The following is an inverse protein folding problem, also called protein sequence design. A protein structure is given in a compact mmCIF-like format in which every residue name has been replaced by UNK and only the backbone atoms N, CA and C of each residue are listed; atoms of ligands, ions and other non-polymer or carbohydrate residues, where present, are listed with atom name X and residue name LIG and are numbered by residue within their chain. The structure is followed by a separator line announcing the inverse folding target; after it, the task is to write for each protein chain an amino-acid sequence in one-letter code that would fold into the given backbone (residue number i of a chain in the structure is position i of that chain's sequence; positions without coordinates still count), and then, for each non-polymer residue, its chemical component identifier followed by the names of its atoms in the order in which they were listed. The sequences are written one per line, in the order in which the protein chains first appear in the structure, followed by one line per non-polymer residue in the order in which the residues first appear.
data_IF_142796017213
#
_entry.id   IF_142796017213
#
_cell.length_a   1.000
_cell.length_b   1.000
_cell.length_c   1.000
_cell.angle_alpha   90.00
_cell.angle_beta   90.00
_cell.angle_gamma   90.00
#
_symmetry.space_group_name_H-M   'P 1'
#
loop_
_entity.id
_entity.type
_entity.pdbx_description
1 polymer ?
#
# COMPACT_ATOMS: atom_id res chain seq x y z
N UNK A 1 -24.58 -1.49 -18.69
CA UNK A 1 -25.01 -0.16 -17.95
C UNK A 1 -25.94 0.08 -16.89
N UNK A 2 -27.24 -0.32 -17.07
CA UNK A 2 -27.90 0.31 -15.94
C UNK A 2 -27.42 -0.31 -14.34
N UNK A 3 -27.08 -1.75 -14.48
CA UNK A 3 -26.51 -1.69 -13.01
C UNK A 3 -25.69 -1.67 -12.49
N UNK A 4 -24.49 -0.84 -13.12
CA UNK A 4 -23.65 -0.01 -12.75
C UNK A 4 -24.04 1.30 -12.43
N UNK A 5 -24.84 1.93 -13.15
CA UNK A 5 -25.14 3.01 -12.55
C UNK A 5 -25.96 3.24 -11.38
N UNK A 6 -26.96 1.96 -11.22
CA UNK A 6 -27.62 2.03 -9.74
C UNK A 6 -26.81 1.28 -7.99
N UNK A 7 -25.54 0.84 -8.87
CA UNK A 7 -24.59 0.45 -8.05
C UNK A 7 -23.90 1.85 -7.74
N UNK A 8 -23.61 2.97 -8.23
CA UNK A 8 -22.44 4.09 -8.09
C UNK A 8 -23.11 4.84 -7.26
N UNK A 9 -25.03 5.11 -7.96
CA UNK A 9 -26.06 5.40 -7.10
C UNK A 9 -26.03 5.19 -5.33
N UNK A 10 -25.96 4.08 -5.28
CA UNK A 10 -25.86 2.98 -4.10
C UNK A 10 -24.96 3.46 -3.15
N UNK A 11 -23.32 3.71 -3.88
CA UNK A 11 -22.25 4.13 -3.17
C UNK A 11 -22.67 5.40 -2.78
N UNK A 12 -22.93 6.23 -3.60
CA UNK A 12 -23.00 7.53 -2.97
C UNK A 12 -24.16 8.11 -2.49
N UNK A 13 -25.26 7.48 -2.37
CA UNK A 13 -26.12 7.15 -0.92
C UNK A 13 -25.93 7.42 0.67
N UNK A 14 -24.99 5.98 0.39
CA UNK A 14 -24.47 5.32 1.54
C UNK A 14 -23.20 6.02 1.89
N UNK A 15 -22.47 6.87 1.00
CA UNK A 15 -21.42 7.88 1.43
C UNK A 15 -22.02 9.40 2.34
N UNK A 16 -22.99 9.73 1.14
CA UNK A 16 -24.36 10.72 2.18
C UNK A 16 -24.66 10.20 3.39
N UNK A 17 -25.17 9.22 3.77
CA UNK A 17 -25.60 8.48 4.83
C UNK A 17 -24.35 8.73 6.21
N UNK A 18 -23.42 7.99 5.83
CA UNK A 18 -22.39 8.32 6.84
C UNK A 18 -21.81 9.68 6.93
N UNK A 19 -21.27 10.39 5.64
CA UNK A 19 -21.38 12.01 6.25
C UNK A 19 -22.47 12.74 6.99
N UNK A 20 -23.23 12.13 6.97
CA UNK A 20 -24.72 12.71 7.85
C UNK A 20 -24.40 12.09 8.95
N UNK A 21 -24.38 11.27 9.18
CA UNK A 21 -24.61 10.59 10.59
C UNK A 21 -23.09 11.33 11.41
N UNK A 22 -21.86 11.66 10.55
CA UNK A 22 -20.64 11.95 11.43
C UNK A 22 -21.20 13.25 11.88
N UNK A 23 -21.38 14.38 11.10
CA UNK A 23 -22.37 15.99 10.73
C UNK A 23 -23.00 15.80 12.27
N UNK A 24 -24.34 14.74 12.16
CA UNK A 24 -24.95 14.94 13.65
C UNK A 24 -24.28 14.42 14.72
N UNK A 25 -23.28 13.29 14.73
CA UNK A 25 -22.48 13.04 15.78
C UNK A 25 -21.87 14.54 16.56
N UNK A 26 -20.96 15.01 15.26
CA UNK A 26 -20.49 16.26 15.56
C UNK A 26 -20.88 17.31 16.08
N UNK A 27 -22.23 17.39 15.82
CA UNK A 27 -23.05 18.69 16.10
C UNK A 27 -23.74 18.10 17.72
N UNK A 28 -24.03 17.14 18.08
CA UNK A 28 -24.61 16.66 19.00
C UNK A 28 -23.54 16.39 20.74
N UNK A 29 -22.28 16.18 19.87
CA UNK A 29 -20.65 16.42 20.84
C UNK A 29 -20.83 18.26 20.79
N UNK A 30 -20.92 18.57 20.23
CA UNK A 30 -20.71 20.19 20.66
C UNK A 30 -19.47 20.85 20.95
N UNK A 31 -18.34 19.86 20.78
CA UNK A 31 -16.61 20.50 21.33
C UNK A 31 -15.74 19.80 20.44
N UNK A 32 -15.33 20.88 19.48
CA UNK A 32 -14.59 20.75 18.17
C UNK A 32 -13.61 20.15 18.47
N UNK A 33 -12.94 19.68 19.60
CA UNK A 33 -11.48 18.95 20.35
C UNK A 33 -11.74 17.75 20.06
N UNK A 34 -13.09 17.49 20.63
CA UNK A 34 -13.53 15.87 20.54
C UNK A 34 -13.94 15.47 19.44
N UNK A 35 -14.79 16.16 18.34
CA UNK A 35 -15.20 15.39 17.13
C UNK A 35 -15.58 16.64 16.03
N UNK A 36 -14.44 17.05 15.09
CA UNK A 36 -14.71 18.21 14.06
C UNK A 36 -15.92 17.34 13.17
N UNK A 37 -16.52 18.02 12.48
CA UNK A 37 -17.32 17.76 11.75
C UNK A 37 -17.03 17.58 10.38
N UNK A 38 -17.47 16.84 9.55
CA UNK A 38 -17.30 16.90 7.96
C UNK A 38 -17.02 18.36 7.35
N UNK A 39 -17.51 19.16 7.70
CA UNK A 39 -17.22 20.84 7.23
C UNK A 39 -16.77 21.55 7.41
N UNK A 40 -16.20 21.29 8.25
CA UNK A 40 -15.34 21.96 9.09
C UNK A 40 -13.45 21.24 8.85
N UNK A 41 -13.57 19.84 8.84
CA UNK A 41 -12.55 19.05 8.64
C UNK A 41 -12.31 19.68 6.94
N UNK A 42 -13.09 19.59 6.18
CA UNK A 42 -12.92 20.27 4.89
C UNK A 42 -12.36 21.06 4.66
N UNK A 43 -13.06 22.21 5.37
CA UNK A 43 -12.36 24.08 5.62
C UNK A 43 -10.92 23.68 5.77
N UNK A 44 -10.57 22.88 6.97
CA UNK A 44 -9.29 23.30 7.36
C UNK A 44 -8.48 22.48 6.54
N UNK A 45 -8.59 21.80 5.49
CA UNK A 45 -7.55 20.99 4.67
C UNK A 45 -7.78 22.25 3.53
N UNK A 46 -8.77 22.92 3.12
CA UNK A 46 -8.82 23.89 2.18
C UNK A 46 -7.90 25.37 2.35
N UNK A 47 -7.55 25.31 3.69
CA UNK A 47 -6.47 26.08 4.77
C UNK A 47 -5.53 25.74 4.04
N UNK A 48 -5.06 24.17 4.74
CA UNK A 48 -3.78 23.38 4.11
C UNK A 48 -3.42 23.57 2.66
N UNK A 49 -4.59 23.67 1.72
CA UNK A 49 -3.75 22.77 0.39
C UNK A 49 -2.56 24.36 -0.08
N UNK A 50 -3.04 25.59 0.16
CA UNK A 50 -2.14 26.64 -0.57
C UNK A 50 -0.82 26.73 0.20
N UNK A 51 -0.44 26.31 1.27
CA UNK A 51 0.61 25.93 1.74
C UNK A 51 1.97 25.19 1.39
N UNK A 52 2.76 25.82 0.72
CA UNK A 52 4.04 25.16 0.42
C UNK A 52 4.57 23.92 1.40
N UNK A 53 4.28 24.10 2.60
CA UNK A 53 4.48 23.39 4.07
C UNK A 53 3.64 22.27 3.72
N UNK A 54 2.82 22.13 2.91
CA UNK A 54 1.55 21.18 3.25
C UNK A 54 2.16 19.75 1.93
N UNK A 55 2.35 20.55 0.92
CA UNK A 55 3.20 19.98 -0.09
C UNK A 55 4.78 18.90 -0.10
N UNK A 56 5.44 20.13 0.61
CA UNK A 56 6.56 19.03 1.03
C UNK A 56 6.54 18.13 1.88
N UNK A 57 5.76 18.17 2.89
CA UNK A 57 5.26 17.00 3.88
C UNK A 57 4.90 15.92 2.86
N UNK A 58 3.89 15.96 2.11
CA UNK A 58 3.25 15.09 1.31
C UNK A 58 4.56 14.58 0.36
N UNK A 59 5.20 15.59 0.08
CA UNK A 59 6.22 14.56 -0.73
C UNK A 59 7.15 14.04 -0.23
N UNK A 60 7.92 14.47 1.30
CA UNK A 60 8.47 13.56 1.94
C UNK A 60 8.04 12.69 2.31
N UNK A 61 6.55 12.43 2.83
CA UNK A 61 6.00 10.58 3.57
C UNK A 61 5.73 10.14 1.86
N UNK A 62 5.30 10.77 1.38
CA UNK A 62 4.99 9.76 0.18
C UNK A 62 6.53 9.26 -0.62
N UNK A 63 7.48 10.11 -0.64
CA UNK A 63 8.82 9.58 -1.29
C UNK A 63 9.19 8.23 -0.22
N UNK A 64 9.60 8.28 0.66
CA UNK A 64 9.70 7.30 1.54
C UNK A 64 8.97 5.98 1.96
N UNK A 65 7.52 6.24 2.15
CA UNK A 65 6.64 5.16 1.94
C UNK A 65 6.81 4.72 0.70
N UNK A 66 6.37 5.30 -0.13
CA UNK A 66 6.93 4.46 -1.86
C UNK A 66 8.05 3.98 -1.83
N UNK A 67 9.34 4.50 -1.57
CA UNK A 67 10.86 3.82 -1.47
C UNK A 67 10.74 2.43 -0.81
N UNK A 68 10.14 2.53 0.38
CA UNK A 68 9.78 1.46 0.94
C UNK A 68 9.34 0.00 -0.06
N UNK A 69 8.32 0.60 -0.30
CA UNK A 69 7.23 0.05 -0.69
C UNK A 69 8.03 -1.09 -1.48
N UNK A 70 8.73 -0.49 -2.59
CA UNK A 70 9.67 -0.42 -4.39
C UNK A 70 10.62 -1.78 -3.68
N UNK A 71 11.13 -1.27 -2.69
CA UNK A 71 12.29 -2.19 -2.04
C UNK A 71 11.64 -3.34 -1.72
N UNK A 72 10.73 -3.42 -1.05
CA UNK A 72 9.38 -4.74 -0.50
C UNK A 72 9.67 -5.58 -1.86
N UNK A 73 8.88 -4.51 -2.92
CA UNK A 73 8.47 -5.46 -4.19
C UNK A 73 9.84 -6.14 -4.83
N UNK A 74 10.75 -5.55 -4.87
CA UNK A 74 12.02 -5.73 -5.57
C UNK A 74 12.41 -6.67 -4.57
N UNK A 75 12.67 -7.17 -3.32
CA UNK A 75 13.53 -8.16 -2.22
C UNK A 75 11.98 -9.18 -2.66
N UNK A 76 10.72 -9.41 -1.85
CA UNK A 76 9.97 -10.21 -2.19
C UNK A 76 9.80 -10.63 -3.14
N UNK A 77 10.11 -10.28 -4.57
CA UNK A 77 10.24 -11.04 -6.06
C UNK A 77 11.21 -12.31 -5.80
N UNK A 78 12.81 -11.59 -5.61
CA UNK A 78 13.88 -11.97 -5.63
C UNK A 78 14.14 -13.22 -4.67
N UNK A 79 13.42 -13.39 -3.25
CA UNK A 79 13.04 -14.11 -2.32
C UNK A 79 12.33 -14.97 -2.46
N UNK A 80 11.42 -14.45 -3.21
CA UNK A 80 10.09 -15.75 -3.55
C UNK A 80 10.90 -16.55 -4.93
N UNK A 81 11.77 -15.82 -5.88
CA UNK A 81 12.16 -17.04 -7.27
C UNK A 81 13.69 -17.73 -6.28
N UNK A 82 14.62 -17.13 -5.40
CA UNK A 82 15.13 -17.74 -4.75
C UNK A 82 14.90 -18.84 -3.88
N UNK A 83 13.59 -19.13 -3.46
CA UNK A 83 12.67 -20.30 -2.54
C UNK A 83 12.59 -21.30 -3.45
N UNK A 84 12.13 -20.60 -4.59
CA UNK A 84 11.11 -21.61 -5.55
C UNK A 84 12.73 -22.90 -6.27
N UNK A 85 13.72 -21.93 -6.48
CA UNK A 85 15.12 -22.23 -7.07
C UNK A 85 15.59 -23.15 -5.78
N UNK A 86 15.57 -23.07 -4.54
CA UNK A 86 16.64 -23.57 -3.26
C UNK A 86 15.34 -23.57 -2.58
N UNK A 87 14.84 -25.12 -2.25
CA UNK A 87 14.06 -25.21 -0.87
C UNK A 87 14.75 -24.77 0.61
N UNK A 88 15.83 -24.81 0.93
CA UNK A 88 16.60 -24.26 1.91
C UNK A 88 16.61 -22.61 2.30
N UNK A 89 16.44 -22.18 0.95
CA UNK A 89 16.01 -20.65 0.89
C UNK A 89 14.17 -20.60 1.96
N UNK A 90 14.14 -21.48 1.25
CA UNK A 90 12.47 -21.25 1.75
C UNK A 90 12.20 -21.42 3.09
N UNK A 91 13.05 -22.94 3.27
CA UNK A 91 13.19 -23.44 4.97
C UNK A 91 13.65 -22.23 5.93
N UNK A 92 14.93 -21.15 5.28
CA UNK A 92 15.20 -20.43 6.42
C UNK A 92 14.97 -19.27 6.12
N UNK A 93 13.77 -18.83 5.36
CA UNK A 93 13.03 -17.42 5.34
C UNK A 93 11.71 -17.67 6.07
N UNK A 94 11.24 -19.09 5.80
CA UNK A 94 9.52 -19.50 6.85
C UNK A 94 9.67 -18.81 8.16
N UNK A 95 10.48 -18.62 9.57
CA UNK A 95 10.83 -18.34 10.49
C UNK A 95 10.60 -16.61 10.65
N UNK A 96 11.28 -16.01 9.59
CA UNK A 96 11.41 -14.75 9.22
C UNK A 96 9.76 -13.78 8.65
N UNK A 97 9.49 -14.46 8.17
CA UNK A 97 8.29 -14.17 7.31
C UNK A 97 7.18 -14.68 8.53
N UNK A 98 6.95 -15.50 9.01
CA UNK A 98 6.28 -15.66 10.51
C UNK A 98 6.47 -14.87 11.16
N UNK A 99 7.50 -14.40 12.02
CA UNK A 99 8.00 -13.17 12.67
C UNK A 99 7.73 -12.23 12.52
N UNK A 100 7.62 -11.40 11.21
CA UNK A 100 7.26 -10.20 10.79
C UNK A 100 6.03 -10.52 10.74
N UNK A 101 4.86 -11.29 10.26
CA UNK A 101 3.78 -11.07 10.25
C UNK A 101 2.69 -11.52 11.44
N UNK A 102 3.43 -11.72 13.24
CA UNK A 102 3.09 -11.92 14.36
C UNK A 102 3.03 -11.05 15.23
N UNK A 103 4.46 -10.31 14.49
CA UNK A 103 4.74 -9.05 15.59
C UNK A 103 4.12 -7.29 15.39
N UNK A 104 3.47 -7.30 16.24
CA UNK A 104 2.45 -5.27 15.70
C UNK A 104 3.76 -4.93 15.56
N UNK A 105 3.33 -4.29 14.27
CA UNK A 105 3.72 -2.83 13.86
C UNK A 105 4.78 -1.78 14.73
N UNK A 106 3.87 -0.96 16.01
CA UNK A 106 4.24 -0.24 16.59
C UNK A 106 5.64 -0.99 17.72
N UNK A 107 5.42 -2.18 17.89
CA UNK A 107 7.05 -3.13 18.19
C UNK A 107 8.12 -2.98 17.55
N UNK A 108 7.77 -3.07 16.24
CA UNK A 108 8.75 -2.96 15.37
C UNK A 108 9.32 -1.66 15.08
N UNK A 109 8.18 -0.67 15.15
CA UNK A 109 9.19 0.62 15.17
C UNK A 109 9.71 1.38 16.04
N UNK A 110 9.45 1.06 17.49
CA UNK A 110 10.02 1.18 18.52
C UNK A 110 11.40 0.59 18.34
N UNK A 111 11.59 -0.83 18.34
CA UNK A 111 12.52 -1.52 18.31
C UNK A 111 13.62 -0.74 17.49
N UNK A 112 13.18 -0.50 15.97
CA UNK A 112 13.93 -0.19 15.08
C UNK A 112 14.53 1.60 15.24
N UNK A 113 14.20 2.34 16.06
CA UNK A 113 14.64 3.41 16.63
C UNK A 113 15.74 3.48 17.16
N UNK A 114 16.27 2.53 18.06
CA UNK A 114 17.36 1.95 18.21
C UNK A 114 18.38 2.28 17.45
N UNK A 115 18.44 1.85 16.12
CA UNK A 115 19.45 1.59 14.79
C UNK A 115 18.89 2.48 13.94
N UNK A 116 18.04 2.94 14.03
CA UNK A 116 17.56 3.91 12.30
C UNK A 116 17.35 5.07 12.76
N UNK A 117 17.33 6.11 12.22
CA UNK A 117 17.00 7.53 12.59
C UNK A 117 15.26 7.69 11.85
N UNK A 118 14.77 8.49 12.90
CA UNK A 118 13.51 8.53 12.59
C UNK A 118 13.01 8.79 10.78
N UNK A 119 14.21 9.51 10.04
CA UNK A 119 14.30 10.08 8.78
C UNK A 119 13.91 9.35 7.84
N UNK A 120 14.29 8.08 8.06
CA UNK A 120 14.79 6.32 7.78
C UNK A 120 13.68 5.37 7.86
N UNK A 121 12.98 5.64 9.22
CA UNK A 121 12.07 4.50 9.70
C UNK A 121 11.08 4.13 9.17
N UNK A 122 10.20 5.91 8.26
CA UNK A 122 9.13 5.08 7.45
C UNK A 122 9.42 4.09 6.15
N UNK A 123 10.74 4.20 5.39
CA UNK A 123 11.18 3.54 4.62
C UNK A 123 11.33 1.89 5.15
N UNK A 124 11.92 1.85 6.26
CA UNK A 124 12.39 0.38 6.53
C UNK A 124 10.75 -0.51 7.23
N UNK A 125 9.91 0.43 8.18
CA UNK A 125 8.81 -0.07 8.45
C UNK A 125 7.71 -0.52 7.05
N UNK A 126 8.02 0.52 6.17
CA UNK A 126 7.07 0.49 5.01
C UNK A 126 7.51 -1.12 4.64
N UNK A 127 9.03 -1.41 4.18
CA UNK A 127 9.56 -2.43 3.05
C UNK A 127 9.38 -3.43 4.00
N UNK A 128 9.17 -3.85 5.58
CA UNK A 128 9.11 -4.86 6.65
C UNK A 128 8.00 -5.29 6.30
N UNK A 129 6.64 -4.60 6.05
CA UNK A 129 5.82 -4.83 5.65
C UNK A 129 4.88 -5.39 4.41
N UNK A 130 5.36 -4.61 3.87
CA UNK A 130 4.84 -4.76 2.14
C UNK A 130 5.90 -6.39 2.42
N UNK A 131 7.04 -6.89 2.76
CA UNK A 131 7.69 -8.00 2.08
C UNK A 131 6.96 -8.97 2.47
N UNK A 132 6.65 -9.87 3.46
CA UNK A 132 6.21 -10.86 3.97
C UNK A 132 4.63 -11.08 2.67
N UNK A 133 3.35 -10.04 2.71
CA UNK A 133 2.73 -9.97 1.84
C UNK A 133 3.09 -10.06 0.56
N UNK A 134 4.05 -9.65 0.10
CA UNK A 134 3.97 -10.19 -1.23
C UNK A 134 5.04 -11.40 -1.70
N UNK A 135 6.09 -11.38 -0.87
CA UNK A 135 6.55 -12.70 -0.87
C UNK A 135 5.42 -13.99 -0.66
N UNK A 136 4.39 -14.21 -0.47
CA UNK A 136 3.76 -15.01 0.11
C UNK A 136 2.86 -15.13 -1.31
N UNK A 137 2.20 -13.63 -1.98
CA UNK A 137 1.49 -13.61 -3.30
C UNK A 137 2.15 -14.39 -4.34
N UNK A 138 4.17 -13.74 -4.34
CA UNK A 138 4.47 -14.64 -5.77
C UNK A 138 4.50 -16.26 -5.31
N UNK A 139 4.96 -16.44 -4.08
CA UNK A 139 5.15 -17.77 -3.65
C UNK A 139 4.07 -18.88 -4.49
N UNK A 140 2.55 -18.18 -3.76
CA UNK A 140 1.06 -18.90 -4.18
C UNK A 140 0.85 -19.09 -5.65
N UNK A 141 1.55 -17.35 -6.46
CA UNK A 141 1.41 -17.82 -7.79
C UNK A 141 2.12 -18.66 -8.54
N UNK A 142 3.86 -18.93 -8.46
CA UNK A 142 4.64 -19.78 -8.85
C UNK A 142 4.05 -20.82 -8.85
N UNK A 143 3.11 -21.82 -7.35
CA UNK A 143 2.91 -23.17 -7.04
C UNK A 143 1.51 -23.00 -7.50
N UNK A 144 0.53 -21.84 -8.15
CA UNK A 144 -0.45 -21.69 -8.69
C UNK A 144 -0.44 -22.42 -10.67
N UNK A 145 1.02 -22.21 -11.25
CA UNK A 145 1.29 -22.55 -12.14
C UNK A 145 0.95 -23.94 -12.80
N UNK A 146 0.55 -24.08 -13.95
CA UNK A 146 0.00 -25.68 -14.32
C UNK A 146 1.32 -26.53 -14.86
N UNK A 147 1.00 -27.33 -14.01
CA UNK A 147 2.54 -28.42 -13.66
C UNK A 147 2.19 -29.30 -15.63
N UNK A 148 1.39 -29.38 -16.16
CA UNK A 148 1.09 -29.98 -17.35
C UNK A 148 1.66 -28.96 -18.40
N UNK A 149 1.74 -27.70 -18.24
CA UNK A 149 2.85 -26.76 -19.28
C UNK A 149 4.02 -26.78 -18.88
N UNK A 150 3.99 -27.15 -17.54
CA UNK A 150 5.81 -27.08 -16.83
C UNK A 150 6.50 -28.31 -17.55
N UNK A 151 5.96 -29.11 -17.55
CA UNK A 151 5.93 -30.82 -18.18
C UNK A 151 6.24 -30.57 -19.92
N UNK A 152 5.65 -29.98 -20.35
CA UNK A 152 5.35 -29.65 -21.74
C UNK A 152 6.35 -28.78 -22.17
N UNK A 153 6.88 -27.44 -21.45
CA UNK A 153 8.05 -26.80 -21.55
C UNK A 153 9.09 -27.55 -21.48
N UNK A 154 9.71 -28.36 -20.61
CA UNK A 154 10.50 -29.32 -20.55
C UNK A 154 10.90 -30.42 -21.19
N UNK A 155 9.85 -30.90 -22.07
CA UNK A 155 9.96 -31.93 -23.26
C UNK A 155 10.57 -30.85 -24.48
N UNK A 156 9.69 -29.87 -25.15
CA UNK A 156 9.78 -28.56 -25.42
C UNK A 156 11.33 -28.46 -25.57
N UNK A 157 12.11 -28.27 -24.85
CA UNK A 157 13.67 -27.79 -24.18
C UNK A 157 13.21 -26.16 -24.13
N UNK A 158 11.84 -25.55 -23.66
CA UNK A 158 11.92 -24.05 -24.00
C UNK A 158 12.90 -23.53 -23.12
N UNK A 159 13.33 -22.28 -23.37
CA UNK A 159 14.30 -21.61 -22.86
C UNK A 159 13.69 -21.07 -21.19
N UNK A 160 14.38 -20.88 -20.53
CA UNK A 160 14.11 -20.32 -18.92
C UNK A 160 12.91 -18.83 -19.16
N UNK A 161 13.81 -18.07 -20.29
CA UNK A 161 12.68 -16.45 -20.62
C UNK A 161 11.81 -16.83 -21.05
N UNK A 162 11.60 -18.00 -21.81
CA UNK A 162 10.04 -18.61 -22.70
C UNK A 162 9.30 -18.91 -21.26
N UNK A 163 9.95 -20.03 -21.01
CA UNK A 163 8.69 -20.44 -19.77
C UNK A 163 8.47 -18.87 -18.50
N UNK A 164 9.08 -18.38 -18.49
CA UNK A 164 8.61 -17.32 -17.36
C UNK A 164 7.61 -16.37 -18.25
N UNK A 165 7.84 -15.68 -19.07
CA UNK A 165 7.06 -15.18 -19.79
C UNK A 165 5.54 -15.72 -20.24
N UNK A 166 5.75 -17.39 -20.97
CA UNK A 166 4.87 -17.82 -21.01
C UNK A 166 3.46 -18.22 -20.11
N UNK A 167 4.30 -18.78 -19.03
CA UNK A 167 3.78 -19.92 -18.30
C UNK A 167 3.42 -19.09 -16.37
N UNK A 168 4.88 -18.95 -16.08
CA UNK A 168 5.08 -18.21 -14.76
C UNK A 168 4.25 -16.99 -14.66
N UNK A 169 4.49 -15.69 -15.20
CA UNK A 169 4.45 -14.80 -15.26
C UNK A 169 2.31 -14.19 -15.36
N UNK A 170 2.06 -15.12 -15.93
CA UNK A 170 0.44 -15.03 -16.16
C UNK A 170 -0.17 -15.97 -14.87
N UNK A 171 0.55 -16.99 -14.22
CA UNK A 171 -0.01 -17.48 -13.30
C UNK A 171 0.57 -16.94 -11.90
N UNK A 172 1.85 -15.82 -11.74
CA UNK A 172 1.84 -15.46 -10.72
C UNK A 172 0.62 -13.83 -10.82
N UNK A 173 0.70 -13.36 -11.85
CA UNK A 173 0.20 -11.91 -11.82
C UNK A 173 -1.30 -11.64 -11.20
N UNK A 174 -2.34 -12.69 -11.46
CA UNK A 174 -3.42 -12.30 -10.40
C UNK A 174 -2.85 -12.60 -8.96
N UNK A 175 -2.53 -13.12 -8.21
CA UNK A 175 -2.07 -13.42 -6.98
C UNK A 175 -1.50 -12.14 -6.40
N UNK A 176 -0.10 -11.51 -7.39
CA UNK A 176 0.79 -10.21 -7.22
C UNK A 176 0.22 -9.19 -7.40
N UNK A 177 -0.93 -8.81 -8.27
CA UNK A 177 -1.99 -7.61 -8.10
C UNK A 177 -2.86 -8.01 -7.05
N UNK A 178 -3.08 -8.68 -6.76
CA UNK A 178 -3.74 -8.52 -5.56
C UNK A 178 -2.76 -8.46 -4.62
N UNK A 179 -1.46 -8.99 -3.92
CA UNK A 179 -0.94 -8.74 -3.25
C UNK A 179 -0.55 -7.22 -3.04
N UNK A 180 0.02 -6.44 -4.00
CA UNK A 180 0.51 -5.13 -4.29
C UNK A 180 -0.98 -4.31 -3.59
N UNK A 181 -2.11 -4.66 -4.09
CA UNK A 181 -3.41 -3.65 -3.56
C UNK A 181 -3.02 -3.64 -1.78
N UNK A 182 -3.48 -4.88 -1.77
CA UNK A 182 -3.24 -5.27 0.03
C UNK A 182 -1.64 -4.68 0.67
N UNK A 183 -0.43 -4.78 0.13
CA UNK A 183 0.66 -4.16 0.25
C UNK A 183 0.98 -2.70 0.28
N UNK A 184 -0.26 -1.93 -0.74
CA UNK A 184 0.00 -0.47 -0.62
C UNK A 184 -1.00 0.45 0.66
N UNK A 185 -2.09 -0.56 0.58
CA UNK A 185 -3.06 -0.24 1.56
C UNK A 185 -2.06 -0.39 3.30
N UNK A 186 -1.32 -1.42 3.69
CA UNK A 186 -0.29 -1.45 3.96
C UNK A 186 0.74 -0.76 4.84
N UNK A 187 1.62 -0.75 3.63
CA UNK A 187 2.49 0.27 3.77
C UNK A 187 2.29 1.73 4.14
N UNK A 188 0.86 2.23 3.82
CA UNK A 188 1.18 3.75 4.18
C UNK A 188 0.36 3.82 5.45
N UNK A 189 -0.41 3.28 5.84
CA UNK A 189 -1.07 2.90 7.37
C UNK A 189 0.29 2.47 8.52
N UNK A 190 1.27 1.86 8.05
CA UNK A 190 2.82 1.64 8.88
C UNK A 190 3.81 2.40 8.58
N UNK A 191 3.36 3.00 7.46
CA UNK A 191 4.82 4.45 6.69
C UNK A 191 4.63 5.77 8.10
N UNK A 192 3.38 6.00 7.91
CA UNK A 192 2.85 7.10 8.33
C UNK A 192 2.99 7.00 9.97
N UNK A 193 2.58 5.48 10.82
CA UNK A 193 2.39 5.33 11.95
C UNK A 193 4.01 5.09 12.42
N UNK A 194 4.77 5.07 11.28
CA UNK A 194 6.49 5.27 11.85
C UNK A 194 6.97 6.49 11.86
N UNK A 195 6.43 7.56 11.01
CA UNK A 195 6.06 8.95 11.07
C UNK A 195 6.18 9.59 11.96
N UNK A 196 4.56 8.48 12.85
CA UNK A 196 4.11 9.56 13.80
C UNK A 196 5.00 8.95 15.33
N UNK A 197 5.70 8.24 15.39
CA UNK A 197 6.57 7.81 16.53
C UNK A 197 8.08 8.20 16.10
N UNK A 198 8.62 7.81 15.37
CA UNK A 198 10.26 8.51 14.36
C UNK A 198 9.84 10.26 14.98
N UNK A 199 8.50 10.70 14.52
CA UNK A 199 8.81 12.19 14.60
C UNK A 199 10.23 12.88 13.26
N UNK A 200 9.72 12.44 11.98
CA UNK A 200 10.76 13.20 11.16
C UNK A 200 10.22 14.70 11.00
N UNK A 201 11.32 15.51 11.02
CA UNK A 201 10.82 17.01 10.34
C UNK A 201 10.42 17.08 9.36
N UNK A 202 9.31 17.74 8.62
CA UNK A 202 8.59 17.96 7.22
C UNK A 202 7.64 16.34 6.90
N UNK A 203 7.51 15.51 8.04
CA UNK A 203 6.55 14.58 7.58
C UNK A 203 5.32 14.93 7.90
N UNK A 204 4.44 14.27 7.22
CA UNK A 204 2.57 13.79 7.67
C UNK A 204 2.94 13.38 8.92
N UNK A 205 3.33 12.33 9.40
CA UNK A 205 3.43 12.19 10.74
C UNK A 205 3.97 13.02 11.93
N UNK A 206 4.67 13.85 11.40
CA UNK A 206 5.16 15.04 12.16
C UNK A 206 3.94 16.19 12.39
N UNK A 207 3.49 16.39 11.03
CA UNK A 207 1.74 17.51 11.22
C UNK A 207 1.19 16.48 12.13
N UNK A 208 0.71 15.28 11.74
CA UNK A 208 -0.35 14.53 12.55
C UNK A 208 0.21 14.79 14.29
N UNK A 209 1.27 14.70 14.42
CA UNK A 209 1.81 14.41 15.74
C UNK A 209 1.64 16.34 16.90
N UNK A 210 1.84 16.94 15.92
CA UNK A 210 1.56 18.42 16.32
C UNK A 210 0.25 18.61 16.44
N UNK A 211 -0.45 18.46 15.35
CA UNK A 211 -2.14 18.29 15.96
C UNK A 211 -2.70 17.88 17.16
N UNK A 212 -2.25 16.91 17.41
CA UNK A 212 -1.99 15.92 18.71
C UNK A 212 -2.09 17.10 19.54
N UNK A 213 -0.98 17.44 19.41
CA UNK A 213 -0.66 18.29 21.20
C UNK A 213 -0.73 19.48 20.73
N UNK A 214 -1.23 20.17 20.21
CA UNK A 214 -1.82 21.51 20.25
C UNK A 214 -3.68 21.26 19.96
N UNK A 215 -4.19 20.18 20.07
CA UNK A 215 -5.81 19.91 20.16
C UNK A 215 -5.93 20.32 18.84
N UNK A 216 -5.52 20.40 18.01
CA UNK A 216 -5.88 21.13 16.09
C UNK A 216 -6.74 19.80 15.96
N UNK A 217 -7.87 19.31 16.25
CA UNK A 217 -9.07 18.27 15.60
C UNK A 217 -9.08 18.33 14.14
N UNK A 218 -8.96 19.70 14.09
CA UNK A 218 -9.07 19.60 12.29
C UNK A 218 -8.45 19.48 11.45
N UNK A 219 -6.99 19.85 11.89
CA UNK A 219 -5.76 19.35 11.19
C UNK A 219 -5.52 17.85 11.11
N UNK A 220 -6.19 17.19 12.46
CA UNK A 220 -5.88 15.69 12.51
C UNK A 220 -6.75 15.14 11.83
N UNK A 221 -8.01 15.55 11.48
CA UNK A 221 -9.21 15.11 10.47
C UNK A 221 -8.88 15.25 8.89
N UNK A 222 -8.17 16.29 8.70
CA UNK A 222 -7.59 16.91 7.63
C UNK A 222 -6.63 16.19 6.19
N UNK A 223 -5.28 15.84 8.01
CA UNK A 223 -4.19 14.98 7.38
C UNK A 223 -4.68 13.44 7.16
N UNK A 224 -5.68 13.25 8.22
CA UNK A 224 -5.79 11.38 7.93
C UNK A 224 -6.79 11.05 6.19
N UNK A 225 -7.54 12.66 6.15
CA UNK A 225 -8.11 12.28 4.68
C UNK A 225 -6.89 12.50 3.98
N UNK A 226 -6.12 13.23 3.83
CA UNK A 226 -4.97 13.66 2.58
C UNK A 226 -4.34 12.08 2.36
N UNK A 227 -3.80 11.47 3.91
CA UNK A 227 -3.36 10.07 3.87
C UNK A 227 -4.46 8.79 3.00
N UNK A 228 -5.11 9.23 3.23
CA UNK A 228 -6.38 8.20 2.91
C UNK A 228 -6.41 8.61 0.85
N UNK A 229 -6.82 9.59 0.89
CA UNK A 229 -6.68 9.74 -1.06
C UNK A 229 -5.49 9.56 -1.46
N UNK A 230 -4.16 9.90 -0.96
CA UNK A 230 -2.97 9.77 -1.28
C UNK A 230 -2.86 8.00 -1.72
N UNK A 231 -2.95 7.21 -0.24
CA UNK A 231 -3.04 5.62 -0.46
C UNK A 231 -3.96 4.93 -1.60
N UNK A 232 -5.19 5.80 -1.83
CA UNK A 232 -5.78 5.28 -2.61
C UNK A 232 -5.28 5.79 -4.23
N UNK A 233 -5.05 7.06 -4.25
CA UNK A 233 -5.10 7.38 -5.67
C UNK A 233 -3.09 6.75 -5.74
N UNK A 234 -1.95 6.05 -5.08
CA UNK A 234 -1.00 5.40 -5.46
C UNK A 234 -1.52 3.85 -5.82
N UNK A 235 -2.82 3.43 -5.00
CA UNK A 235 -2.91 2.18 -5.03
C UNK A 235 -3.18 1.85 -6.70
N UNK A 236 -4.65 3.18 -7.12
CA UNK A 236 -5.28 2.76 -8.57
C UNK A 236 -4.14 3.15 -9.75
N UNK A 237 -3.41 4.17 -9.04
CA UNK A 237 -1.87 4.75 -10.22
C UNK A 237 -0.98 3.55 -10.61
N UNK A 238 -0.57 2.86 -9.22
CA UNK A 238 -0.01 1.79 -9.20
C UNK A 238 -0.10 0.59 -10.16
N UNK A 239 -1.72 0.04 -9.62
CA UNK A 239 -2.15 -0.82 -10.51
C UNK A 239 -2.75 -0.56 -11.44
N UNK A 240 -3.16 0.51 -12.04
CA UNK A 240 -2.95 1.31 -13.30
C UNK A 240 -1.71 1.00 -14.38
N UNK A 241 -0.78 1.25 -13.52
CA UNK A 241 1.02 0.98 -14.68
C UNK A 241 0.85 -0.75 -14.47
N UNK A 242 1.61 -1.05 -13.35
CA UNK A 242 0.85 -2.41 -13.68
C UNK A 242 0.51 -3.45 -14.56
N UNK A 243 -0.50 -2.85 -14.95
CA UNK A 243 -1.81 -3.78 -15.84
C UNK A 243 -1.06 -3.38 -17.11
N UNK A 244 -0.73 -1.80 -17.88
CA UNK A 244 -0.07 -1.56 -18.74
C UNK A 244 0.81 -2.10 -18.87
N UNK A 245 2.04 -2.29 -18.26
CA UNK A 245 3.04 -3.13 -17.99
C UNK A 245 3.15 -4.47 -18.74
N UNK A 246 2.20 -5.17 -17.88
CA UNK A 246 2.00 -6.37 -18.11
C UNK A 246 1.51 -6.87 -19.75
N UNK A 247 0.28 -5.78 -20.02
CA UNK A 247 0.01 -6.10 -21.35
C UNK A 247 1.05 -5.93 -22.89
N UNK A 248 1.93 -5.29 -21.94
CA UNK A 248 3.24 -5.16 -23.29
C UNK A 248 3.33 -5.94 -23.08
N UNK A 249 3.87 -6.79 -21.74
CA UNK A 249 5.22 -7.87 -21.92
C UNK A 249 4.05 -9.48 -22.73
N UNK A 250 3.03 -9.13 -22.28
CA UNK A 250 2.75 -10.61 -22.75
C UNK A 250 2.24 -10.43 -24.22
N UNK A 251 1.49 -9.10 -25.09
CA UNK A 251 1.81 -8.67 -26.09
C UNK A 251 0.24 -8.89 -26.49
N UNK A 252 -0.49 -8.13 -25.45
CA UNK A 252 -2.40 -8.36 -25.41
C UNK A 252 -2.65 -6.71 -25.84
N UNK A 253 -1.70 -5.81 -25.79
CA UNK A 253 -2.57 -4.75 -26.72
C UNK A 253 -2.43 -4.60 -28.14
N UNK A 254 -2.99 -5.52 -28.76
CA UNK A 254 -3.21 -5.62 -30.13
C UNK A 254 -4.47 -5.90 -29.87
N UNK A 255 -5.29 -6.62 -29.28
CA UNK A 255 -6.66 -7.72 -29.47
C UNK A 255 -7.84 -6.39 -28.83
N UNK A 256 -7.61 -5.03 -28.11
CA UNK A 256 -8.58 -4.60 -28.01
C UNK A 256 -9.34 -3.17 -29.36
N UNK A 257 -8.55 -3.28 -29.83
CA UNK A 257 -8.62 -1.95 -30.81
C UNK A 257 -9.10 -2.86 -32.86
N UNK A 258 -9.54 -4.30 -32.79
CA UNK A 258 -10.39 -4.68 -34.18
C UNK A 258 -12.13 -4.65 -33.64
#
# INVERSE_FOLDING_TARGET
MKQTKKRRIGLLAAAMFWLAVWQAAAMAIGQEVFLVSPIQAAGTLMELLPQADFWQRVGFSAGHILLGFALGVVVSVLLAAAAERWAWVDTLLAPVIQLVKATPVASFIILALVWVSGRSLSILISFLMVLPVLYSAVRTGIESADVQLLEMAQVFHLPLARRVKAIWLPAILPAFRQGCSVALGICWKSGVAAEVIGLPDGSIGDALYRAKITLSTGELFAWTFVIILLSAGFEKLFLALLDKAVARVLGEDVAEND
#
